data_IF_456188095572
#
_entry.id   IF_456188095572
#
_cell.length_a   1.000
_cell.length_b   1.000
_cell.length_c   1.000
_cell.angle_alpha   90.00
_cell.angle_beta   90.00
_cell.angle_gamma   90.00
#
_symmetry.space_group_name_H-M   'P 1'
#
loop_
_entity.id
_entity.type
_entity.pdbx_description
1 polymer ?
#
# COMPACT_ATOMS: atom_id res chain seq x y z
N UNK A 1 -9.64 -5.16 7.37
CA UNK A 1 -8.42 -4.20 7.40
C UNK A 1 -8.97 -3.02 6.75
N UNK A 2 -8.48 -1.72 6.51
CA UNK A 2 -8.80 -0.36 6.52
C UNK A 2 -7.60 -0.10 5.92
N UNK A 3 -7.70 0.56 5.02
CA UNK A 3 -6.45 1.30 3.69
C UNK A 3 -6.77 2.89 3.62
N UNK A 4 -6.08 3.85 4.03
CA UNK A 4 -6.01 5.38 3.12
C UNK A 4 -4.93 5.55 2.33
N UNK A 5 -4.98 6.35 1.52
CA UNK A 5 -4.09 7.43 1.21
C UNK A 5 -3.46 8.20 1.73
N UNK A 6 -2.50 8.49 2.36
CA UNK A 6 -1.89 9.36 3.35
C UNK A 6 -1.21 10.87 2.29
N UNK A 7 -0.66 10.48 1.48
CA UNK A 7 -0.08 11.49 -0.21
C UNK A 7 -0.14 10.77 -0.87
N UNK A 8 -0.47 11.14 -2.10
CA UNK A 8 -0.12 10.79 -3.49
C UNK A 8 0.41 11.41 -4.88
N UNK A 9 1.27 11.16 -5.46
CA UNK A 9 2.02 11.75 -6.48
C UNK A 9 2.13 11.21 -7.83
N UNK A 10 2.52 11.53 -8.80
CA UNK A 10 2.92 10.99 -10.23
C UNK A 10 2.42 9.80 -10.51
N UNK A 11 4.03 8.87 -9.45
CA UNK A 11 4.26 7.31 -9.74
C UNK A 11 3.80 6.48 -8.67
N UNK A 12 3.33 7.44 -7.60
CA UNK A 12 3.53 7.03 -5.97
C UNK A 12 2.36 7.23 -5.05
N UNK A 13 1.97 6.08 -4.35
CA UNK A 13 0.82 6.33 -2.94
C UNK A 13 0.95 6.02 -1.85
N UNK A 14 1.58 6.83 -0.83
CA UNK A 14 1.86 5.63 1.03
C UNK A 14 0.49 6.18 1.27
N UNK A 15 0.60 4.83 1.79
CA UNK A 15 -0.98 4.10 2.57
C UNK A 15 -0.41 4.02 3.41
N UNK A 16 -1.59 4.35 4.40
CA UNK A 16 -1.35 3.76 5.83
C UNK A 16 -2.94 3.20 6.12
N UNK A 17 -2.62 1.65 7.55
CA UNK A 17 -3.36 0.57 7.02
C UNK A 17 -3.68 0.11 8.54
N UNK A 18 -4.78 -0.79 8.85
CA UNK A 18 -4.92 -0.81 10.09
C UNK A 18 -5.51 -2.15 9.97
N UNK A 19 -5.16 -2.95 10.68
CA UNK A 19 -5.97 -4.49 10.97
C UNK A 19 -7.04 -4.47 12.31
N UNK A 20 -7.99 -4.77 12.46
CA UNK A 20 -8.85 -5.16 13.32
C UNK A 20 -9.11 -6.28 13.62
N UNK A 21 -9.21 -7.17 14.49
CA UNK A 21 -9.25 -7.99 15.64
C UNK A 21 -10.60 -7.75 16.38
N UNK A 22 -11.77 -8.75 16.74
CA UNK A 22 -12.52 -8.21 17.75
C UNK A 22 -12.74 -7.08 17.99
N UNK A 23 -13.27 -6.00 17.14
CA UNK A 23 -13.18 -4.70 17.24
C UNK A 23 -11.63 -4.27 17.81
N UNK A 24 -10.90 -4.38 17.92
CA UNK A 24 -9.66 -4.00 18.56
C UNK A 24 -8.61 -3.84 17.43
N UNK A 25 -7.89 -2.49 17.52
CA UNK A 25 -6.63 -2.57 16.34
C UNK A 25 -5.35 -3.36 17.00
N UNK A 26 -4.70 -4.53 16.21
CA UNK A 26 -3.99 -5.50 16.75
C UNK A 26 -3.06 -5.31 15.67
N UNK A 27 -2.50 -4.23 14.21
CA UNK A 27 -1.74 -4.23 13.80
C UNK A 27 -1.76 -2.64 13.00
N UNK A 28 -1.11 -2.00 12.50
CA UNK A 28 -0.97 -1.00 11.73
C UNK A 28 -0.06 -0.96 10.73
N UNK A 29 -0.11 -0.14 9.50
CA UNK A 29 1.46 -0.79 8.78
C UNK A 29 1.18 0.90 7.63
N UNK A 30 2.37 0.71 7.35
CA UNK A 30 2.34 2.13 6.29
C UNK A 30 3.06 1.49 5.00
N UNK A 31 2.78 1.51 3.69
CA UNK A 31 3.36 1.04 2.57
C UNK A 31 3.43 2.06 1.27
N UNK A 32 4.47 1.89 0.50
CA UNK A 32 4.66 2.83 -0.53
C UNK A 32 4.29 1.99 -1.62
N UNK A 33 3.28 2.37 -2.72
CA UNK A 33 2.84 2.03 -3.97
C UNK A 33 3.69 2.42 -4.63
N UNK A 34 4.06 2.29 -6.22
CA UNK A 34 4.90 2.67 -7.01
C UNK A 34 4.28 1.89 -8.10
N UNK A 35 3.97 2.63 -8.82
CA UNK A 35 3.59 2.28 -10.55
C UNK A 35 4.79 2.20 -11.46
N UNK A 36 5.09 1.43 -11.94
CA UNK A 36 5.91 0.85 -12.58
C UNK A 36 5.86 0.68 -14.25
N UNK A 37 7.19 0.12 -15.11
CA UNK A 37 5.97 0.02 -16.63
C UNK A 37 6.97 -1.05 -16.91
N UNK A 38 6.35 -1.74 -18.14
CA UNK A 38 7.01 -3.16 -18.64
C UNK A 38 8.58 -3.37 -18.82
N UNK A 39 9.06 -2.32 -18.62
CA UNK A 39 10.60 -2.48 -18.64
C UNK A 39 11.24 -2.72 -16.84
N UNK A 40 10.28 -2.40 -16.02
CA UNK A 40 10.81 -2.88 -14.50
C UNK A 40 11.14 -4.30 -13.85
N UNK A 41 12.09 -4.53 -13.19
CA UNK A 41 11.80 -5.86 -12.47
C UNK A 41 11.06 -5.97 -11.53
N UNK A 42 10.35 -5.43 -11.34
CA UNK A 42 9.38 -5.48 -10.45
C UNK A 42 7.51 -5.72 -11.44
N UNK A 43 7.52 -5.38 -12.27
CA UNK A 43 6.43 -5.00 -13.45
C UNK A 43 5.60 -6.36 -13.16
N UNK A 44 6.18 -7.77 -13.39
CA UNK A 44 5.96 -8.61 -12.95
C UNK A 44 5.69 -9.45 -12.04
N UNK A 45 5.51 -8.59 -10.68
CA UNK A 45 5.58 -8.91 -9.54
C UNK A 45 4.35 -8.93 -8.73
N UNK A 46 3.39 -8.43 -9.61
CA UNK A 46 2.11 -8.52 -9.00
C UNK A 46 0.93 -8.93 -10.19
N UNK A 47 0.95 -10.15 -9.80
CA UNK A 47 -0.12 -10.75 -10.52
C UNK A 47 -1.34 -11.34 -9.59
#
# INVERSE_FOLDING_TARGET
INANIIDISKDRANVKMTLVADGKICATGKGLFVAVKEDHPAYHRWN
#
